data_IF_178262371601
#
_entry.id   IF_178262371601
#
_cell.length_a   1.000
_cell.length_b   1.000
_cell.length_c   1.000
_cell.angle_alpha   90.00
_cell.angle_beta   90.00
_cell.angle_gamma   90.00
#
_symmetry.space_group_name_H-M   'P 1'
#
loop_
_entity.id
_entity.type
_entity.pdbx_description
1 polymer ?
#
# COMPACT_ATOMS: atom_id res chain seq x y z
N UNK A 1 23.95 -3.01 20.25
CA UNK A 1 23.09 -1.36 20.26
C UNK A 1 21.48 -2.16 19.83
N UNK A 2 20.21 -2.15 20.34
CA UNK A 2 18.58 -2.79 19.90
C UNK A 2 18.81 -1.58 18.99
N UNK A 3 17.86 -2.13 17.83
CA UNK A 3 17.51 -1.65 16.88
C UNK A 3 15.97 -0.92 16.92
N UNK A 4 16.21 0.47 16.82
CA UNK A 4 15.26 1.16 17.15
C UNK A 4 14.09 0.46 16.66
N UNK A 5 12.45 1.19 17.05
CA UNK A 5 11.67 0.79 17.21
C UNK A 5 11.49 1.05 15.33
N UNK A 6 10.54 -0.70 14.68
CA UNK A 6 9.83 0.50 13.24
C UNK A 6 8.65 1.38 13.73
N UNK A 7 8.34 1.80 12.77
CA UNK A 7 6.52 2.07 12.42
C UNK A 7 6.21 2.35 10.96
N UNK A 8 4.87 2.93 11.03
CA UNK A 8 4.09 2.34 9.98
C UNK A 8 3.51 3.87 9.65
N UNK A 9 2.98 4.36 8.63
CA UNK A 9 2.58 5.65 8.03
C UNK A 9 1.03 4.65 7.19
N UNK A 10 -0.30 4.95 7.74
CA UNK A 10 -1.08 4.69 7.17
C UNK A 10 -1.98 5.29 6.08
N UNK A 11 -1.79 5.28 4.75
CA UNK A 11 -2.50 6.55 3.62
C UNK A 11 -3.78 5.72 3.76
N UNK A 12 -5.24 6.77 4.17
CA UNK A 12 -6.37 6.05 3.56
C UNK A 12 -6.78 7.30 3.10
N UNK A 13 -7.98 7.57 2.25
CA UNK A 13 -8.40 8.59 1.40
C UNK A 13 -9.26 7.52 0.29
N UNK A 14 -10.19 8.56 -0.35
CA UNK A 14 -10.99 7.61 -1.96
C UNK A 14 -10.22 7.33 -2.87
N UNK A 15 -10.86 6.96 -3.49
CA UNK A 15 -10.05 6.32 -4.55
C UNK A 15 -9.45 7.21 -5.74
N UNK A 16 -8.28 7.04 -6.38
CA UNK A 16 -7.87 8.38 -6.84
C UNK A 16 -7.38 9.61 -6.48
N UNK A 17 -7.30 9.16 -4.59
CA UNK A 17 -7.35 10.71 -4.09
C UNK A 17 -5.70 10.83 -3.95
N UNK A 18 -4.94 10.07 -4.67
CA UNK A 18 -3.07 10.19 -4.61
C UNK A 18 -2.38 9.59 -3.46
N UNK A 19 -3.01 8.38 -2.67
CA UNK A 19 -2.46 7.80 -1.44
C UNK A 19 -1.25 7.29 -2.22
N UNK A 20 -1.16 6.23 -3.45
CA UNK A 20 0.26 5.44 -3.69
C UNK A 20 0.95 6.28 -4.68
N UNK A 21 0.77 7.57 -4.71
CA UNK A 21 1.58 8.70 -5.24
C UNK A 21 2.49 9.63 -4.29
N UNK A 22 1.42 9.70 -3.14
CA UNK A 22 2.05 10.33 -1.52
C UNK A 22 3.12 9.11 -0.98
N UNK A 23 2.65 8.05 -1.10
CA UNK A 23 3.36 6.68 -0.57
C UNK A 23 4.65 6.48 -0.76
N UNK A 24 4.71 6.68 -2.28
CA UNK A 24 6.04 6.22 -2.96
C UNK A 24 6.85 7.39 -3.26
N UNK A 25 6.32 9.04 -2.95
CA UNK A 25 7.63 9.68 -2.72
C UNK A 25 7.73 10.45 -1.35
N UNK A 26 7.10 9.47 -0.45
CA UNK A 26 7.75 9.25 1.21
C UNK A 26 8.64 8.51 0.94
N UNK A 27 8.23 7.40 0.26
CA UNK A 27 10.03 6.33 0.47
C UNK A 27 10.86 6.94 -0.22
N UNK A 28 10.89 7.57 -1.70
CA UNK A 28 11.83 8.07 -2.35
C UNK A 28 12.50 9.17 -1.00
N UNK A 29 11.93 9.93 -0.33
CA UNK A 29 12.34 11.11 0.36
C UNK A 29 13.23 10.44 1.62
N UNK A 30 12.59 9.06 1.80
CA UNK A 30 12.59 8.43 3.59
C UNK A 30 14.43 7.52 2.87
N UNK A 31 14.27 6.90 1.82
CA UNK A 31 15.75 6.61 0.91
C UNK A 31 17.22 7.51 1.03
N UNK A 32 16.50 8.46 0.50
CA UNK A 32 17.20 9.42 0.12
C UNK A 32 17.87 10.13 1.75
N UNK A 33 17.24 10.12 2.93
CA UNK A 33 17.94 9.89 4.24
C UNK A 33 18.21 8.87 4.64
N UNK A 34 18.69 7.64 3.68
CA UNK A 34 19.64 6.30 4.87
C UNK A 34 18.07 5.66 5.39
N UNK A 35 17.30 5.91 5.32
CA UNK A 35 15.79 4.93 6.00
C UNK A 35 15.40 4.32 5.15
N UNK A 36 15.47 3.15 5.55
CA UNK A 36 14.66 1.94 4.49
C UNK A 36 13.02 2.32 5.00
N UNK A 37 12.36 2.16 3.83
CA UNK A 37 10.76 2.09 4.00
C UNK A 37 10.95 0.83 3.01
N UNK A 38 9.46 0.68 3.20
CA UNK A 38 8.63 -0.76 2.38
C UNK A 38 7.29 -0.06 2.31
N UNK A 39 6.96 0.09 1.01
CA UNK A 39 5.52 0.40 0.76
C UNK A 39 4.34 -0.74 0.23
N UNK A 40 3.58 -1.17 0.95
CA UNK A 40 2.71 -1.84 1.22
C UNK A 40 1.57 -1.54 0.40
N UNK A 41 1.16 -1.87 -0.78
CA UNK A 41 -0.05 -1.66 -1.43
C UNK A 41 -1.19 -2.59 -1.82
N UNK A 42 -2.10 -2.40 -1.58
CA UNK A 42 -3.28 -3.29 -1.56
C UNK A 42 -3.78 -3.71 -2.55
N UNK A 43 -3.38 -2.85 -3.74
CA UNK A 43 -4.03 -3.40 -5.07
C UNK A 43 -2.50 -4.68 -5.83
N UNK A 44 -1.40 -4.53 -5.42
CA UNK A 44 -0.32 -5.48 -5.33
C UNK A 44 -0.28 -6.25 -4.89
N UNK A 45 -0.93 -6.23 -3.52
CA UNK A 45 -1.18 -7.84 -2.48
C UNK A 45 -2.02 -8.66 -2.70
N UNK A 46 -3.10 -7.89 -3.88
CA UNK A 46 -4.32 -8.45 -3.84
C UNK A 46 -3.85 -10.10 -4.75
N UNK A 47 -3.00 -9.78 -5.99
CA UNK A 47 -2.96 -11.70 -6.43
C UNK A 47 -2.01 -12.50 -5.55
N UNK A 48 -1.58 -11.61 -4.45
CA UNK A 48 -0.95 -12.93 -3.62
C UNK A 48 -1.95 -13.29 -1.91
N UNK A 49 -2.59 -12.28 -2.20
CA UNK A 49 -3.59 -12.43 -0.81
C UNK A 49 -4.87 -13.19 -1.42
N UNK A 50 -5.11 -13.03 -2.19
CA UNK A 50 -6.80 -13.54 -2.93
C UNK A 50 -6.70 -13.96 -4.71
N UNK A 51 -5.69 -14.87 -5.00
CA UNK A 51 -4.88 -15.68 -6.48
C UNK A 51 -6.15 -16.11 -7.06
N UNK A 52 -7.84 -16.06 -6.29
CA UNK A 52 -9.01 -16.68 -7.11
C UNK A 52 -9.86 -15.55 -7.39
N UNK A 53 -9.56 -14.88 -6.89
CA UNK A 53 -10.79 -12.68 -7.31
C UNK A 53 -10.68 -12.80 -8.83
N UNK A 54 -11.19 -13.25 -9.93
CA UNK A 54 -11.19 -13.00 -11.01
C UNK A 54 -11.20 -11.23 -11.22
N UNK A 55 -10.69 -10.82 -12.33
CA UNK A 55 -11.20 -9.14 -12.69
C UNK A 55 -12.17 -8.79 -13.45
N UNK A 56 -13.62 -9.43 -12.93
CA UNK A 56 -14.87 -8.76 -13.34
C UNK A 56 -15.15 -7.50 -12.29
N UNK A 57 -15.87 -6.70 -13.15
CA UNK A 57 -16.29 -5.59 -12.40
C UNK A 57 -17.14 -5.76 -10.96
N UNK A 58 -17.47 -7.12 -11.11
CA UNK A 58 -18.66 -7.52 -9.81
C UNK A 58 -17.62 -8.07 -8.34
N UNK A 59 -16.72 -8.55 -8.77
CA UNK A 59 -15.54 -9.29 -7.90
C UNK A 59 -15.27 -8.16 -7.31
N UNK A 60 -14.79 -6.86 -8.41
CA UNK A 60 -14.23 -5.78 -7.80
C UNK A 60 -15.07 -4.79 -6.64
N UNK A 61 -16.62 -4.81 -6.89
CA UNK A 61 -17.69 -4.02 -6.27
C UNK A 61 -17.70 -5.20 -4.69
N UNK A 62 -17.28 -6.51 -4.74
CA UNK A 62 -17.67 -6.95 -3.49
C UNK A 62 -16.04 -6.79 -2.83
N UNK A 63 -15.14 -6.76 -2.74
CA UNK A 63 -14.22 -6.69 -2.07
C UNK A 63 -14.53 -5.20 -1.99
N UNK A 64 -14.63 -4.16 -2.63
CA UNK A 64 -14.93 -2.35 -1.41
C UNK A 64 -15.82 -2.38 -0.97
N UNK A 65 -17.07 -3.74 -0.57
CA UNK A 65 -17.93 -4.23 0.08
C UNK A 65 -17.68 -4.63 1.23
N UNK A 66 -16.57 -5.25 1.30
CA UNK A 66 -16.22 -5.86 3.04
C UNK A 66 -15.30 -5.08 3.46
#
# INVERSE_FOLDING_TARGET
>A
MTPAPGWTIWFTGLPASGKSTLARALQAALAARGVQAVVLDSDALRPVLAPSAGYTPAERDEFYRQ
#
